data_IF_249827286063
#
_entry.id   IF_249827286063
#
_cell.length_a   1.000
_cell.length_b   1.000
_cell.length_c   1.000
_cell.angle_alpha   90.00
_cell.angle_beta   90.00
_cell.angle_gamma   90.00
#
_symmetry.space_group_name_H-M   'P 1'
#
loop_
_entity.id
_entity.type
_entity.pdbx_description
1 polymer ?
#
# COMPACT_ATOMS: atom_id res chain seq x y z
N UNK A 1 1.90 20.95 -21.50
CA UNK A 1 2.12 20.06 -22.21
C UNK A 1 1.37 18.74 -21.80
N UNK A 2 0.21 17.94 -22.38
CA UNK A 2 -0.18 16.41 -22.10
C UNK A 2 1.47 15.92 -21.93
N UNK A 3 1.17 15.20 -21.20
CA UNK A 3 2.22 14.25 -20.02
C UNK A 3 1.34 12.87 -20.69
N UNK A 4 2.32 11.71 -21.30
CA UNK A 4 1.96 10.42 -21.49
C UNK A 4 1.59 9.62 -20.44
N UNK A 5 1.00 8.14 -20.49
CA UNK A 5 1.67 7.35 -19.56
C UNK A 5 3.10 6.54 -19.61
N UNK A 6 3.23 6.39 -18.35
CA UNK A 6 4.94 6.00 -18.35
C UNK A 6 5.17 4.89 -17.51
N UNK A 7 5.51 3.77 -18.11
CA UNK A 7 6.04 2.35 -18.03
C UNK A 7 7.70 2.81 -16.80
N UNK A 8 7.37 2.35 -15.41
CA UNK A 8 8.32 2.89 -14.28
C UNK A 8 9.18 1.47 -14.44
N UNK A 9 10.63 1.36 -14.21
CA UNK A 9 11.25 0.60 -13.76
C UNK A 9 11.06 -0.02 -12.56
N UNK A 10 11.59 -1.37 -12.27
CA UNK A 10 11.04 -1.75 -10.79
C UNK A 10 11.88 -0.84 -9.63
N UNK A 11 11.51 -0.65 -8.85
CA UNK A 11 12.21 0.03 -7.46
C UNK A 11 11.96 -0.58 -6.09
N UNK A 12 12.68 -1.83 -6.21
CA UNK A 12 12.64 -2.56 -5.24
C UNK A 12 14.16 -1.99 -4.25
N UNK A 13 14.14 -1.95 -2.95
CA UNK A 13 15.47 -2.13 -2.10
C UNK A 13 15.81 -2.83 -1.31
N UNK A 14 16.54 -3.29 -0.25
CA UNK A 14 16.54 -3.83 0.72
C UNK A 14 16.02 -3.25 2.38
N UNK A 15 15.49 -4.48 2.78
CA UNK A 15 14.73 -4.46 3.87
C UNK A 15 15.28 -5.71 5.01
N UNK A 16 14.31 -5.42 6.06
CA UNK A 16 14.48 -6.41 7.51
C UNK A 16 14.19 -7.24 7.49
N UNK A 17 13.66 -7.34 6.30
CA UNK A 17 12.67 -9.31 6.69
C UNK A 17 13.15 -9.95 4.94
N UNK A 18 12.98 -11.01 5.16
CA UNK A 18 12.98 -11.74 3.65
C UNK A 18 12.04 -11.83 2.73
N UNK A 19 12.45 -12.00 1.45
CA UNK A 19 11.13 -11.88 0.34
C UNK A 19 11.75 -11.46 -0.56
N UNK A 20 10.89 -11.07 -2.00
CA UNK A 20 10.79 -10.69 -3.32
C UNK A 20 11.18 -11.38 -4.36
N UNK A 21 11.05 -12.78 -4.71
CA UNK A 21 11.42 -13.47 -5.44
C UNK A 21 10.35 -13.67 -6.37
N UNK A 22 8.72 -13.29 -6.50
CA UNK A 22 7.77 -13.17 -7.28
C UNK A 22 7.81 -12.16 -7.53
N UNK A 23 8.44 -11.01 -6.62
CA UNK A 23 8.24 -9.12 -6.90
C UNK A 23 9.36 -9.23 -8.40
N UNK A 24 10.30 -10.29 -8.75
CA UNK A 24 11.54 -9.78 -9.66
C UNK A 24 10.72 -11.33 -10.53
N UNK A 25 10.27 -12.00 -10.57
CA UNK A 25 9.64 -12.70 -11.63
C UNK A 25 8.26 -11.61 -12.58
N UNK A 26 7.75 -11.08 -11.23
CA UNK A 26 6.72 -10.72 -12.17
C UNK A 26 6.90 -9.21 -12.58
N UNK A 27 8.27 -8.34 -12.30
CA UNK A 27 8.89 -7.23 -12.88
C UNK A 27 9.63 -7.72 -14.05
N UNK A 28 10.46 -8.97 -14.41
CA UNK A 28 11.37 -8.69 -15.13
C UNK A 28 12.52 -8.29 -14.53
N UNK A 29 12.98 -8.61 -13.22
CA UNK A 29 13.92 -7.95 -12.61
C UNK A 29 14.28 -8.64 -10.99
N UNK A 30 15.78 -8.21 -10.75
CA UNK A 30 16.28 -8.88 -9.63
C UNK A 30 14.63 -8.91 -8.47
N UNK A 31 15.03 -10.10 -7.78
CA UNK A 31 14.48 -10.80 -6.69
C UNK A 31 15.51 -10.87 -5.45
N UNK A 32 14.65 -11.26 -4.45
CA UNK A 32 14.68 -11.34 -3.06
C UNK A 32 16.68 -11.41 -2.82
N UNK A 33 17.21 -12.03 -1.52
CA UNK A 33 16.34 -12.47 -0.40
C UNK A 33 15.77 -11.40 0.50
N UNK A 34 16.50 -10.35 0.28
CA UNK A 34 16.14 -9.38 1.52
C UNK A 34 15.81 -8.16 0.75
N UNK A 35 14.44 -8.25 -0.78
CA UNK A 35 14.10 -6.93 -1.50
C UNK A 35 12.31 -7.51 -1.58
N UNK A 36 11.74 -8.05 -0.82
CA UNK A 36 10.63 -7.94 -0.18
C UNK A 36 9.22 -7.48 -0.78
N UNK A 37 9.65 -6.15 -0.98
CA UNK A 37 9.07 -4.51 -1.51
C UNK A 37 9.34 -3.95 -2.73
N UNK A 38 8.43 -3.95 -3.46
CA UNK A 38 8.69 -2.66 -3.79
C UNK A 38 7.83 -1.58 -4.63
N UNK A 39 8.05 -0.24 -4.22
CA UNK A 39 7.15 0.56 -4.63
C UNK A 39 7.09 1.68 -5.89
N UNK A 40 6.02 1.32 -6.27
CA UNK A 40 5.97 1.63 -6.99
C UNK A 40 4.78 3.05 -7.51
N UNK A 41 5.57 3.69 -8.21
CA UNK A 41 5.11 5.49 -8.31
C UNK A 41 5.03 5.64 -7.32
N UNK A 42 6.50 5.78 -6.33
CA UNK A 42 6.11 6.40 -5.31
C UNK A 42 7.10 7.35 -5.10
N UNK A 43 6.25 8.80 -4.65
CA UNK A 43 7.15 9.78 -4.42
C UNK A 43 7.40 10.17 -2.40
N UNK A 44 7.26 9.10 -1.78
CA UNK A 44 7.61 8.91 -0.46
C UNK A 44 8.89 8.01 -0.52
N UNK A 45 9.33 8.85 0.66
CA UNK A 45 10.81 8.09 1.10
C UNK A 45 10.90 6.74 2.17
N UNK A 46 11.30 5.90 2.14
CA UNK A 46 11.36 4.97 3.69
C UNK A 46 11.69 6.22 4.50
N UNK A 47 10.84 6.15 6.15
CA UNK A 47 10.77 6.68 7.41
C UNK A 47 12.54 6.94 7.51
N UNK A 48 12.96 8.13 7.98
CA UNK A 48 14.02 8.36 7.93
C UNK A 48 15.24 8.82 6.97
N UNK A 49 15.07 8.21 5.91
CA UNK A 49 15.76 8.29 4.58
C UNK A 49 15.28 9.40 3.68
N UNK A 50 16.37 9.98 2.94
CA UNK A 50 16.18 10.98 1.88
C UNK A 50 15.83 10.75 0.82
N UNK A 51 16.07 9.53 -0.14
CA UNK A 51 15.94 9.12 -1.21
C UNK A 51 15.26 7.85 -1.70
N UNK A 52 15.28 7.16 -1.27
CA UNK A 52 15.29 5.33 -0.42
C UNK A 52 13.58 5.35 -0.69
N UNK A 53 13.03 4.47 -1.45
CA UNK A 53 11.81 4.39 -1.95
C UNK A 53 11.12 5.34 -2.85
N UNK A 54 12.00 6.06 -3.44
CA UNK A 54 11.73 6.90 -4.54
C UNK A 54 11.46 6.92 -5.70
N UNK A 55 10.36 6.03 -6.49
CA UNK A 55 10.65 5.75 -7.78
C UNK A 55 11.56 6.63 -8.90
N UNK A 56 11.96 6.47 -9.79
CA UNK A 56 12.36 6.79 -10.74
C UNK A 56 11.85 6.70 -12.02
N UNK A 57 11.59 7.82 -12.71
CA UNK A 57 11.35 7.76 -14.00
C UNK A 57 12.34 6.98 -15.41
N UNK A 58 11.93 6.74 -16.57
CA UNK A 58 13.09 6.06 -17.63
C UNK A 58 14.15 6.89 -17.47
N UNK A 59 13.83 8.24 -17.60
CA UNK A 59 15.02 9.08 -17.65
C UNK A 59 16.26 9.07 -16.68
N UNK A 60 16.21 8.35 -15.44
CA UNK A 60 16.80 8.37 -14.04
C UNK A 60 16.04 9.48 -13.28
N UNK A 61 15.40 10.89 -13.67
CA UNK A 61 14.86 11.38 -12.63
C UNK A 61 13.74 10.84 -11.78
N UNK A 62 13.51 11.46 -10.49
CA UNK A 62 13.26 11.13 -9.18
C UNK A 62 10.95 11.64 -9.65
N UNK A 63 10.57 10.69 -9.59
CA UNK A 63 8.58 10.73 -9.53
C UNK A 63 8.47 12.22 -9.22
N UNK A 64 8.66 12.59 -8.05
CA UNK A 64 8.85 13.32 -6.87
C UNK A 64 8.88 14.43 -7.75
N UNK A 65 10.00 14.63 -8.21
CA UNK A 65 10.82 15.83 -8.64
C UNK A 65 10.19 16.52 -10.03
N UNK A 66 9.37 15.33 -10.48
CA UNK A 66 8.89 16.17 -11.77
C UNK A 66 7.19 16.19 -11.36
N UNK A 67 6.70 15.71 -10.17
CA UNK A 67 5.53 16.06 -10.08
C UNK A 67 5.79 17.56 -9.17
N UNK A 68 6.87 17.58 -8.49
CA UNK A 68 7.22 19.06 -8.18
C UNK A 68 6.96 20.14 -8.95
N UNK A 69 7.59 20.05 -9.82
CA UNK A 69 7.66 20.73 -11.14
C UNK A 69 6.83 20.90 -12.19
N UNK A 70 6.15 20.66 -11.97
CA UNK A 70 4.33 20.75 -13.29
C UNK A 70 2.93 19.72 -12.14
N UNK A 71 2.24 19.94 -10.98
CA UNK A 71 1.97 19.14 -10.61
C UNK A 71 0.00 19.04 -10.62
N UNK A 72 -0.01 20.27 -11.40
CA UNK A 72 -1.32 20.33 -12.38
C UNK A 72 -1.30 19.16 -13.37
N UNK A 73 -0.06 19.10 -14.64
CA UNK A 73 0.01 17.93 -15.49
C UNK A 73 -0.25 16.65 -14.23
N UNK A 74 0.07 16.33 -13.52
CA UNK A 74 0.49 15.21 -12.92
C UNK A 74 -0.86 14.81 -12.17
N UNK A 75 -1.50 15.82 -11.58
CA UNK A 75 -2.88 15.54 -10.80
C UNK A 75 -4.05 15.99 -10.64
N UNK A 76 -3.90 17.70 -12.20
CA UNK A 76 -5.02 18.01 -12.24
C UNK A 76 -5.47 19.34 -10.99
N UNK A 77 -6.31 20.14 -11.50
CA UNK A 77 -6.18 21.49 -10.34
C UNK A 77 -7.05 21.00 -8.89
N UNK A 78 -8.42 20.28 -9.39
CA UNK A 78 -9.12 19.83 -8.25
C UNK A 78 -8.38 19.21 -6.98
N UNK A 79 -7.30 17.86 -7.56
CA UNK A 79 -6.07 17.12 -6.76
C UNK A 79 -5.13 18.43 -6.06
N UNK A 80 -4.47 19.37 -6.84
CA UNK A 80 -3.87 20.11 -6.38
C UNK A 80 -4.08 21.53 -5.80
N UNK A 81 -5.80 21.51 -5.61
CA UNK A 81 -6.13 22.55 -4.74
C UNK A 81 -6.65 22.25 -3.54
N UNK A 82 -6.48 20.71 -3.25
CA UNK A 82 -6.46 19.88 -2.24
C UNK A 82 -5.55 19.77 -1.30
N UNK A 83 -4.71 18.81 -2.04
CA UNK A 83 -3.84 18.29 -1.42
C UNK A 83 -2.47 18.42 -2.10
N UNK A 84 -2.14 19.37 -2.87
CA UNK A 84 -0.92 20.10 -3.28
C UNK A 84 -0.23 19.31 -3.75
N UNK A 85 0.66 18.92 -3.48
CA UNK A 85 1.77 18.08 -5.09
C UNK A 85 2.22 16.62 -4.33
N UNK A 86 1.01 16.19 -2.94
CA UNK A 86 0.95 15.46 -1.93
C UNK A 86 -0.06 14.21 -3.73
N UNK A 87 0.82 12.61 -3.75
CA UNK A 87 0.37 11.63 -4.41
C UNK A 87 -0.94 11.38 -3.58
N UNK A 88 -1.50 11.41 -2.34
CA UNK A 88 -2.05 10.92 -1.19
C UNK A 88 -2.16 9.32 -1.54
N UNK A 89 -1.23 8.83 -2.16
CA UNK A 89 -1.31 7.08 -1.88
C UNK A 89 0.42 6.99 -2.21
N UNK A 90 0.62 5.75 -1.39
CA UNK A 90 1.98 4.70 -1.89
C UNK A 90 0.94 3.67 -2.29
N UNK A 91 2.12 3.14 -3.36
CA UNK A 91 1.68 1.69 -3.70
C UNK A 91 2.64 0.37 -3.38
N UNK A 92 2.74 -0.67 -2.94
CA UNK A 92 3.75 -1.27 -2.63
C UNK A 92 3.18 -2.78 -3.37
N UNK A 93 4.50 -3.28 -3.86
CA UNK A 93 4.18 -4.83 -4.12
C UNK A 93 4.54 -6.06 -2.47
N UNK A 94 4.45 -6.66 -1.61
CA UNK A 94 4.98 -7.36 -0.73
C UNK A 94 4.76 -8.50 -0.70
N UNK A 95 6.22 -9.30 -1.13
CA UNK A 95 6.67 -10.49 -1.46
C UNK A 95 7.47 -11.29 0.01
N UNK A 96 6.51 -11.77 1.09
CA UNK A 96 7.09 -12.26 2.29
C UNK A 96 7.34 -13.41 2.18
N UNK A 97 8.54 -14.17 2.20
CA UNK A 97 9.18 -14.98 2.98
C UNK A 97 9.59 -15.33 4.30
N UNK A 98 9.23 -14.54 4.88
CA UNK A 98 9.44 -14.69 6.47
C UNK A 98 8.05 -13.70 6.76
N UNK A 99 7.18 -14.44 7.64
CA UNK A 99 6.55 -13.15 7.78
C UNK A 99 6.62 -11.97 8.52
N UNK A 100 5.33 -10.98 8.14
CA UNK A 100 6.11 -9.83 8.72
C UNK A 100 6.05 -9.70 10.07
N UNK A 101 6.86 -8.89 10.94
CA UNK A 101 6.75 -8.83 12.57
C UNK A 101 5.16 -8.28 13.08
N UNK A 102 4.71 -8.39 14.14
CA UNK A 102 3.54 -7.99 14.60
C UNK A 102 3.76 -6.76 15.06
N UNK A 103 2.96 -5.31 14.12
CA UNK A 103 3.06 -4.14 14.28
C UNK A 103 1.75 -3.43 13.73
N UNK A 104 1.82 -1.85 13.88
CA UNK A 104 0.89 -1.27 13.65
C UNK A 104 1.54 0.02 12.98
N UNK A 105 0.49 1.09 12.57
CA UNK A 105 0.93 2.10 12.19
C UNK A 105 0.00 3.04 12.74
N UNK A 106 0.59 4.68 13.36
CA UNK A 106 -0.11 5.64 14.12
C UNK A 106 -1.39 6.04 13.11
N UNK A 107 -2.02 6.76 13.29
CA UNK A 107 -3.28 7.75 12.81
C UNK A 107 -2.59 9.19 12.19
N UNK A 108 -3.21 9.84 11.40
CA UNK A 108 -3.02 11.59 10.93
C UNK A 108 -2.57 12.10 12.36
N UNK A 109 -3.80 12.30 13.00
CA UNK A 109 -3.15 13.13 14.14
C UNK A 109 -2.50 12.51 15.09
N UNK A 110 -2.09 11.35 15.19
CA UNK A 110 -0.87 10.77 16.38
C UNK A 110 0.65 11.22 15.08
N UNK A 111 0.21 11.45 13.90
CA UNK A 111 1.87 11.47 13.07
C UNK A 111 1.80 13.24 13.16
N UNK A 112 1.35 13.72 13.43
CA UNK A 112 0.95 15.44 13.07
C UNK A 112 1.51 16.18 14.33
N UNK A 113 1.03 15.21 15.31
CA UNK A 113 1.19 15.94 16.99
C UNK A 113 2.36 15.27 17.38
N UNK A 114 2.80 14.10 16.88
CA UNK A 114 4.30 13.56 17.55
C UNK A 114 5.29 14.03 16.63
N UNK A 115 4.91 13.44 14.98
CA UNK A 115 6.11 13.53 14.20
C UNK A 115 6.06 14.54 13.20
N UNK A 116 5.50 15.30 13.25
CA UNK A 116 5.18 16.45 12.71
C UNK A 116 5.15 16.27 11.08
N UNK A 117 4.09 15.25 10.67
CA UNK A 117 3.37 14.66 9.16
C UNK A 117 2.54 14.75 8.95
N UNK A 118 1.92 14.87 8.38
CA UNK A 118 0.09 14.98 7.75
C UNK A 118 -0.49 14.15 7.48
N UNK A 119 0.24 13.03 7.62
CA UNK A 119 -0.16 11.34 7.07
C UNK A 119 -0.12 10.39 8.19
N UNK A 120 -1.38 9.71 8.66
CA UNK A 120 -0.72 8.63 9.42
C UNK A 120 -0.61 7.45 8.42
N UNK A 121 -0.87 6.29 8.72
CA UNK A 121 -0.62 5.23 7.39
C UNK A 121 -1.60 4.08 7.61
N UNK A 122 -2.99 4.22 7.35
CA UNK A 122 -3.87 3.55 6.72
C UNK A 122 -3.60 3.42 5.97
N UNK A 123 -3.83 1.50 5.45
CA UNK A 123 -3.27 0.76 4.55
C UNK A 123 -4.37 0.17 3.74
N UNK A 124 -4.59 -0.87 2.94
CA UNK A 124 -4.83 -2.22 2.56
C UNK A 124 -4.39 -3.11 2.08
N UNK A 125 -5.03 -4.66 1.69
CA UNK A 125 -4.09 -5.40 1.33
C UNK A 125 -5.10 -5.90 0.24
N UNK A 126 -4.68 -6.11 -1.14
CA UNK A 126 -5.35 -6.75 -2.07
C UNK A 126 -4.51 -7.87 -2.35
N UNK A 127 -5.11 -9.19 -1.85
CA UNK A 127 -3.95 -10.61 -1.81
C UNK A 127 -4.16 -10.98 -3.53
N UNK A 128 -2.74 -11.09 -4.21
CA UNK A 128 -2.60 -11.39 -5.36
C UNK A 128 -2.39 -13.14 -5.51
N UNK A 129 -1.74 -13.69 -4.61
CA UNK A 129 -1.22 -14.70 -4.49
C UNK A 129 -1.58 -15.10 -3.01
N UNK A 130 -1.97 -16.89 -2.32
CA UNK A 130 -1.71 -16.74 -1.08
C UNK A 130 -1.91 -18.72 -1.09
N UNK A 131 -0.85 -19.46 0.00
CA UNK A 131 -1.05 -20.38 0.42
C UNK A 131 -2.41 -20.87 0.50
N UNK A 132 -3.06 -22.62 0.50
CA UNK A 132 -4.42 -22.35 0.54
C UNK A 132 -5.30 -22.26 2.21
N UNK A 133 -3.65 -22.19 3.54
CA UNK A 133 -4.53 -22.31 4.62
C UNK A 133 -4.05 -20.53 4.99
N UNK A 134 -3.62 -20.18 4.38
CA UNK A 134 -2.94 -18.61 4.46
C UNK A 134 -3.78 -17.65 5.46
N UNK A 135 -3.41 -17.13 6.26
CA UNK A 135 -4.02 -16.33 7.20
C UNK A 135 -3.05 -14.85 7.58
N UNK A 136 -3.97 -13.55 7.83
CA UNK A 136 -3.45 -12.21 8.03
C UNK A 136 -4.00 -12.20 9.49
N UNK A 137 -2.99 -11.68 10.59
CA UNK A 137 -3.20 -10.98 11.63
C UNK A 137 -4.11 -9.41 11.46
N UNK A 138 -5.63 -9.65 12.06
CA UNK A 138 -5.84 -8.30 12.12
C UNK A 138 -6.86 -7.89 13.44
N UNK A 139 -5.93 -6.60 13.88
CA UNK A 139 -6.78 -6.38 15.30
C UNK A 139 -6.11 -7.39 16.49
N UNK A 140 -6.54 -7.27 17.89
CA UNK A 140 -6.71 -8.19 18.94
C UNK A 140 -7.52 -8.71 18.74
N UNK A 141 -7.85 -10.30 19.50
CA UNK A 141 -9.08 -11.10 19.38
C UNK A 141 -9.14 -10.66 20.63
N UNK A 142 -8.86 -10.04 21.71
CA UNK A 142 -9.63 -9.64 23.11
C UNK A 142 -9.14 -7.86 22.76
N UNK A 143 -9.77 -7.43 23.96
CA UNK A 143 -9.25 -6.26 24.54
C UNK A 143 -7.81 -6.33 25.56
N UNK A 144 -6.73 -5.63 25.10
CA UNK A 144 -5.83 -5.89 25.64
C UNK A 144 -5.53 -4.26 26.74
N UNK A 145 -4.92 -4.53 27.65
CA UNK A 145 -4.24 -3.52 28.58
C UNK A 145 -3.14 -2.70 28.17
N UNK A 146 -2.88 -1.71 28.02
CA UNK A 146 -1.33 -1.38 27.24
C UNK A 146 -0.36 -1.74 28.14
N UNK A 147 -0.51 -1.56 29.25
CA UNK A 147 0.96 -2.17 30.04
C UNK A 147 1.07 -3.77 29.75
N UNK A 148 0.16 -4.22 29.64
CA UNK A 148 -0.07 -5.52 29.11
C UNK A 148 1.18 -6.10 27.65
N UNK A 149 0.45 -5.40 26.95
CA UNK A 149 1.30 -5.19 25.84
C UNK A 149 2.67 -4.53 25.68
N UNK A 150 2.74 -3.54 26.15
CA UNK A 150 4.39 -2.80 26.76
C UNK A 150 5.50 -3.87 27.58
N UNK A 151 4.67 -4.90 28.36
CA UNK A 151 5.15 -5.92 29.07
C UNK A 151 5.89 -7.03 27.77
N UNK A 152 4.57 -7.40 27.06
CA UNK A 152 5.10 -8.32 26.03
C UNK A 152 6.40 -7.92 25.01
N UNK A 153 6.27 -7.07 24.53
CA UNK A 153 6.91 -5.76 23.78
C UNK A 153 8.41 -5.85 24.44
N UNK A 154 8.16 -5.43 25.63
CA UNK A 154 9.81 -5.45 26.45
C UNK A 154 10.48 -6.83 26.54
N UNK A 155 9.67 -7.75 26.81
CA UNK A 155 10.06 -9.26 26.69
C UNK A 155 10.09 -10.16 25.89
N UNK A 156 10.12 -8.86 24.34
CA UNK A 156 10.64 -9.87 23.36
C UNK A 156 9.19 -10.72 23.20
N UNK A 157 8.40 -11.17 23.61
CA UNK A 157 7.30 -12.40 23.49
C UNK A 157 6.45 -12.30 22.63
N UNK A 158 7.12 -12.61 21.30
CA UNK A 158 6.91 -12.88 19.70
C UNK A 158 5.65 -13.99 20.04
N UNK A 159 5.62 -15.02 20.46
CA UNK A 159 4.57 -15.81 20.37
C UNK A 159 2.85 -15.23 20.98
N UNK A 160 3.38 -14.87 22.47
CA UNK A 160 2.33 -14.49 22.65
C UNK A 160 1.40 -13.10 22.65
N UNK A 161 2.50 -12.03 21.51
CA UNK A 161 1.66 -11.26 20.43
C UNK A 161 1.42 -11.82 19.68
N UNK A 162 1.78 -12.27 18.73
CA UNK A 162 1.06 -13.23 17.18
C UNK A 162 -0.33 -13.92 18.11
N UNK A 163 -0.46 -14.67 19.20
CA UNK A 163 -1.66 -15.06 19.02
C UNK A 163 -2.71 -14.43 19.99
N UNK A 164 -2.02 -12.96 20.07
CA UNK A 164 -3.57 -12.03 20.50
C UNK A 164 -3.56 -11.81 19.86
N UNK A 165 -3.81 -11.80 18.39
CA UNK A 165 -3.90 -11.41 16.97
C UNK A 165 -5.45 -11.56 16.83
N UNK A 166 -6.00 -11.33 16.04
CA UNK A 166 -7.54 -12.48 15.48
C UNK A 166 -7.26 -12.80 13.59
N UNK A 167 -6.96 -14.01 13.57
CA UNK A 167 -6.18 -14.82 12.87
C UNK A 167 -7.34 -14.71 11.25
N UNK A 168 -7.71 -14.10 10.18
CA UNK A 168 -8.30 -14.01 9.29
C UNK A 168 -7.60 -14.52 8.10
N UNK A 169 -8.52 -15.71 7.68
CA UNK A 169 -8.32 -16.55 6.04
C UNK A 169 -8.39 -15.79 5.63
N UNK A 170 -7.38 -15.50 4.56
CA UNK A 170 -7.30 -15.15 3.39
C UNK A 170 -6.96 -16.08 1.81
N UNK A 171 -7.30 -15.61 0.86
CA UNK A 171 -7.25 -16.09 -0.86
C UNK A 171 -6.98 -14.89 -1.30
N UNK A 172 -6.54 -15.68 -3.18
CA UNK A 172 -6.40 -14.53 -4.15
C UNK A 172 -7.88 -13.90 -4.78
N UNK A 173 -7.71 -12.37 -4.76
CA UNK A 173 -9.04 -11.66 -4.78
C UNK A 173 -9.56 -11.45 -3.21
N UNK A 174 -9.28 -11.39 -2.51
CA UNK A 174 -9.45 -10.97 -1.01
C UNK A 174 -8.89 -9.36 -0.64
N UNK A 175 -9.44 -8.58 -0.95
CA UNK A 175 -9.13 -6.93 -0.22
C UNK A 175 -9.78 -6.79 1.34
N UNK A 176 -8.59 -5.82 1.87
CA UNK A 176 -8.87 -6.07 3.39
C UNK A 176 -8.03 -4.25 3.56
N UNK A 177 -9.23 -3.66 4.38
CA UNK A 177 -8.83 -2.25 4.74
C UNK A 177 -8.53 -2.73 6.22
N UNK A 178 -6.67 -2.37 6.08
CA UNK A 178 -6.39 -1.75 7.77
C UNK A 178 -5.87 -0.55 8.40
N UNK A 179 -7.25 -0.09 9.26
CA UNK A 179 -7.21 1.13 9.70
C UNK A 179 -5.94 1.65 10.74
N UNK A 180 -5.17 2.53 10.65
CA UNK A 180 -4.49 3.34 11.20
C UNK A 180 -4.73 2.56 13.04
N UNK A 181 -3.53 2.50 13.93
CA UNK A 181 -3.72 2.02 14.99
C UNK A 181 -4.12 0.34 14.91
N UNK A 182 -4.55 -0.37 14.16
CA UNK A 182 -4.73 -2.01 14.25
C UNK A 182 -3.49 -2.72 14.17
N UNK A 183 -2.95 -3.52 15.42
CA UNK A 183 -1.73 -3.97 14.77
C UNK A 183 -2.37 -5.21 14.36
N UNK A 184 -1.20 -5.47 13.58
CA UNK A 184 -1.74 -6.65 12.69
C UNK A 184 0.32 -7.60 11.61
N UNK A 185 -0.31 -8.99 11.24
CA UNK A 185 1.18 -9.39 10.60
C UNK A 185 -0.01 -10.00 9.26
N UNK A 186 1.26 -10.23 8.18
CA UNK A 186 1.05 -11.36 7.50
C UNK A 186 2.01 -12.57 7.02
N UNK A 187 1.48 -13.31 7.17
CA UNK A 187 1.91 -15.08 7.45
C UNK A 187 3.27 -15.19 5.83
N UNK A 188 3.56 -16.08 5.83
CA UNK A 188 5.14 -15.83 5.04
C UNK A 188 4.24 -16.03 3.60
N UNK A 189 4.81 -16.24 2.41
CA UNK A 189 3.92 -16.70 1.49
C UNK A 189 3.04 -15.99 0.82
N UNK A 190 2.40 -15.11 1.38
CA UNK A 190 1.28 -14.25 0.95
C UNK A 190 1.60 -13.04 0.29
N UNK A 191 1.33 -13.22 -1.13
CA UNK A 191 1.94 -11.96 -2.14
C UNK A 191 1.05 -11.07 -2.49
N UNK A 192 1.17 -9.52 -2.44
CA UNK A 192 0.30 -8.62 -2.01
C UNK A 192 0.17 -7.41 -2.54
N UNK A 193 -0.48 -6.89 -3.21
CA UNK A 193 -0.71 -5.61 -3.44
C UNK A 193 -1.42 -4.55 -2.69
N UNK A 194 -0.51 -3.64 -1.93
CA UNK A 194 -0.62 -2.52 -0.78
C UNK A 194 -0.82 -1.50 -1.05
N UNK A 195 -1.92 -0.68 -0.41
CA UNK A 195 -2.11 0.61 -0.66
C UNK A 195 -2.06 0.74 0.69
N UNK A 196 -1.71 2.11 0.82
CA UNK A 196 -1.39 3.26 2.07
C UNK A 196 -1.47 4.38 1.86
N UNK A 197 -1.85 5.01 2.84
CA UNK A 197 -1.10 6.89 2.94
C UNK A 197 0.19 7.19 3.17
N UNK A 198 0.61 8.30 1.89
CA UNK A 198 1.96 8.20 1.43
C UNK A 198 3.08 8.40 2.83
N UNK A 199 3.31 7.74 4.01
CA UNK A 199 4.34 7.69 4.40
C UNK A 199 4.45 6.41 4.65
N UNK A 200 5.79 6.10 5.33
CA UNK A 200 6.30 4.74 5.79
C UNK A 200 6.61 4.62 7.27
N UNK A 201 5.40 4.83 8.04
CA UNK A 201 5.06 5.09 9.32
C UNK A 201 5.16 3.65 10.13
N UNK A 202 6.03 2.55 10.34
CA UNK A 202 5.76 1.69 11.29
C UNK A 202 6.37 1.42 12.97
N UNK A 203 5.22 0.85 13.43
CA UNK A 203 5.77 0.95 15.47
C UNK A 203 5.47 -0.92 15.34
N UNK A 204 6.89 -1.48 15.65
CA UNK A 204 7.34 -2.83 16.36
C UNK A 204 6.84 -3.47 17.12
N UNK A 205 6.07 -4.39 17.39
CA UNK A 205 5.74 -4.79 18.51
C UNK A 205 6.33 -5.99 18.72
N UNK A 206 7.18 -6.57 17.69
CA UNK A 206 8.29 -7.87 18.28
C UNK A 206 9.57 -6.95 16.64
N UNK A 207 10.34 -7.61 16.81
CA UNK A 207 11.65 -7.98 16.59
C UNK A 207 12.51 -8.98 16.31
N UNK A 208 12.35 -10.22 16.82
CA UNK A 208 13.40 -11.04 17.20
C UNK A 208 13.11 -11.65 15.70
N UNK A 209 14.50 -12.32 15.57
CA UNK A 209 14.34 -12.94 13.93
C UNK A 209 14.11 -12.00 12.49
N UNK A 210 14.15 -10.88 13.17
CA UNK A 210 14.44 -9.89 11.94
C UNK A 210 15.69 -9.14 12.14
N UNK A 211 16.13 -8.45 10.57
CA UNK A 211 17.60 -8.08 10.49
C UNK A 211 17.06 -5.99 10.99
N UNK A 212 16.32 -5.91 11.99
CA UNK A 212 16.25 -4.74 12.67
C UNK A 212 16.47 -4.53 14.03
N UNK A 213 17.23 -3.40 14.95
CA UNK A 213 16.89 -3.25 16.08
C UNK A 213 15.52 -2.76 16.41
N UNK A 214 15.03 -3.55 16.87
CA UNK A 214 13.28 -2.57 17.20
C UNK A 214 13.87 -1.86 18.84
N UNK A 215 14.58 -2.00 19.46
CA UNK A 215 14.51 -1.18 20.86
C UNK A 215 15.00 0.25 20.30
N UNK A 216 15.87 0.41 19.53
CA UNK A 216 16.22 1.58 18.53
C UNK A 216 15.15 2.01 17.76
N UNK A 217 14.76 1.22 16.84
CA UNK A 217 13.88 1.89 15.38
C UNK A 217 12.26 1.53 15.46
N UNK A 218 12.13 0.72 16.35
CA UNK A 218 10.64 0.23 16.29
C UNK A 218 9.49 1.27 16.93
N UNK A 219 10.19 1.91 17.49
CA UNK A 219 9.02 3.42 18.38
C UNK A 219 9.10 4.68 17.23
N UNK A 220 9.45 4.44 16.04
CA UNK A 220 9.25 5.87 15.78
C UNK A 220 10.62 6.93 15.97
N UNK A 221 11.10 6.67 16.83
CA UNK A 221 12.33 7.60 17.86
C UNK A 221 11.85 8.29 18.78
N UNK A 222 10.15 7.76 19.30
CA UNK A 222 9.08 8.42 20.28
C UNK A 222 9.29 7.77 21.56
N UNK A 223 9.98 6.15 21.49
CA UNK A 223 9.79 5.40 22.89
C UNK A 223 8.67 4.47 22.43
N UNK A 224 8.80 3.33 23.50
CA UNK A 224 7.44 2.84 23.45
C UNK A 224 6.32 3.23 24.53
N UNK A 225 6.38 4.38 25.56
CA UNK A 225 5.63 4.84 26.78
C UNK A 225 4.83 5.38 25.35
N UNK A 226 5.17 6.39 24.43
CA UNK A 226 4.69 7.18 23.60
C UNK A 226 3.89 6.38 22.42
N UNK A 227 4.94 6.01 21.86
CA UNK A 227 4.12 5.14 20.63
C UNK A 227 2.90 4.70 20.81
N UNK A 228 2.88 3.10 22.11
CA UNK A 228 1.94 2.59 22.04
C UNK A 228 0.35 3.50 22.53
N UNK A 229 0.36 4.53 22.53
CA UNK A 229 -0.94 5.78 22.79
C UNK A 229 -1.79 5.77 21.21
N UNK A 230 -0.93 5.50 20.16
CA UNK A 230 -1.57 5.13 18.40
C UNK A 230 -2.27 3.82 18.67
N UNK A 231 -1.94 2.68 19.60
CA UNK A 231 -2.31 1.75 19.11
C UNK A 231 -3.72 1.23 19.76
N UNK A 232 -4.49 0.62 18.73
CA UNK A 232 -6.03 0.22 19.11
C UNK A 232 -5.64 -0.93 20.00
N UNK A 233 -6.25 -0.85 21.39
CA UNK A 233 -6.33 -2.06 21.97
C UNK A 233 -7.56 -3.13 22.47
N UNK A 234 -9.04 -2.37 21.62
CA UNK A 234 -10.17 -3.09 21.30
C UNK A 234 -10.15 -4.13 20.07
N UNK A 235 -10.64 -4.86 20.38
CA UNK A 235 -10.72 -5.90 18.92
C UNK A 235 -11.81 -5.48 17.82
N UNK A 236 -11.37 -5.32 16.61
CA UNK A 236 -12.66 -5.15 15.99
C UNK A 236 -13.21 -6.07 16.00
N UNK A 237 -14.86 -5.63 16.34
CA UNK A 237 -16.06 -6.25 15.93
C UNK A 237 -16.41 -7.01 15.05
N UNK A 238 -17.11 -8.27 14.98
CA UNK A 238 -17.28 -9.53 13.44
C UNK A 238 -18.15 -8.24 12.53
N UNK A 239 -18.87 -7.42 13.00
CA UNK A 239 -19.59 -6.15 12.04
C UNK A 239 -18.51 -5.66 11.33
N UNK A 240 -17.77 -4.63 12.00
CA UNK A 240 -16.70 -4.00 11.44
C UNK A 240 -15.66 -4.58 10.14
N UNK A 241 -15.38 -6.14 10.77
CA UNK A 241 -14.56 -6.77 9.93
C UNK A 241 -15.29 -7.09 8.51
N UNK A 242 -16.85 -6.92 8.77
CA UNK A 242 -17.60 -7.11 7.10
C UNK A 242 -17.44 -5.94 6.49
N UNK A 243 -16.89 -4.65 7.34
CA UNK A 243 -16.89 -3.18 6.48
C UNK A 243 -15.57 -3.07 6.18
N UNK A 244 -14.50 -4.08 6.64
CA UNK A 244 -13.07 -4.01 6.03
C UNK A 244 -12.57 -4.80 5.13
N UNK A 245 -13.43 -6.59 5.22
CA UNK A 245 -12.57 -6.88 4.08
C UNK A 245 -14.04 -7.00 2.82
N UNK A 246 -13.73 -7.23 1.95
CA UNK A 246 -14.23 -7.54 0.70
C UNK A 246 -13.53 -8.48 -0.48
N UNK A 247 -14.40 -9.41 -0.68
CA UNK A 247 -13.64 -11.06 -1.92
C UNK A 247 -14.79 -10.68 -3.35
N UNK A 248 -13.92 -10.06 -4.06
CA UNK A 248 -14.31 -9.95 -5.08
C UNK A 248 -13.68 -11.23 -6.47
N UNK A 249 -12.30 -11.90 -6.45
CA UNK A 249 -11.78 -12.42 -7.21
C UNK A 249 -11.49 -11.59 -8.02
N UNK A 250 -10.61 -12.48 -9.52
CA UNK A 250 -9.98 -11.51 -10.57
C UNK A 250 -10.45 -12.21 -11.90
N UNK A 251 -11.62 -12.62 -11.69
CA UNK A 251 -12.27 -13.44 -12.73
C UNK A 251 -13.53 -12.60 -13.58
N UNK A 252 -13.87 -11.14 -12.73
CA UNK A 252 -14.47 -10.62 -13.43
C UNK A 252 -14.25 -10.40 -14.49
N UNK A 253 -15.57 -9.96 -15.41
CA UNK A 253 -15.14 -9.16 -17.19
C UNK A 253 -16.34 -7.83 -17.33
N UNK A 254 -16.42 -7.03 -16.19
CA UNK A 254 -16.21 -6.03 -15.50
C UNK A 254 -15.64 -5.19 -14.74
N UNK A 255 -15.26 -4.13 -14.80
CA UNK A 255 -14.65 -3.03 -14.13
C UNK A 255 -15.32 -3.33 -12.56
N UNK A 256 -14.22 -3.06 -11.30
CA UNK A 256 -15.52 -3.38 -10.10
C UNK A 256 -14.06 -2.63 -9.33
N UNK A 257 -14.99 -2.23 -8.18
CA UNK A 257 -13.95 -1.97 -7.03
C UNK A 257 -13.90 -3.22 -6.05
N UNK A 258 -12.22 -2.96 -5.77
CA UNK A 258 -11.87 -4.01 -4.69
C UNK A 258 -11.70 -3.45 -2.94
N UNK A 259 -12.35 -2.71 -2.89
CA UNK A 259 -12.31 -1.98 -1.74
C UNK A 259 -14.34 -1.98 -1.48
N UNK A 260 -14.16 -1.89 0.00
CA UNK A 260 -15.78 -1.50 0.09
C UNK A 260 -15.17 0.03 0.15
N UNK A 261 -16.36 0.98 0.24
CA UNK A 261 -16.23 2.01 0.67
C UNK A 261 -15.81 3.39 1.77
N UNK A 262 -15.24 2.14 2.46
CA UNK A 262 -14.49 2.72 3.75
C UNK A 262 -13.08 2.94 3.82
N UNK A 263 -12.63 2.52 2.12
CA UNK A 263 -11.43 2.74 1.77
C UNK A 263 -11.23 4.38 0.96
N UNK A 264 -12.72 4.44 0.48
CA UNK A 264 -12.84 6.09 -0.36
C UNK A 264 -11.73 6.71 -0.04
N UNK A 265 -11.77 7.59 1.56
CA UNK A 265 -11.49 8.57 2.01
C UNK A 265 -9.35 8.24 1.96
N UNK A 266 -9.47 7.68 1.41
CA UNK A 266 -7.80 7.18 1.73
C UNK A 266 -6.95 7.05 0.28
N UNK A 267 -7.57 6.10 -0.34
CA UNK A 267 -7.52 5.22 -1.60
C UNK A 267 -8.42 4.21 -2.33
N UNK A 268 -8.83 4.04 -3.46
CA UNK A 268 -9.46 3.45 -4.71
C UNK A 268 -8.54 2.40 -5.20
N UNK A 269 -9.44 1.34 -5.55
CA UNK A 269 -8.83 0.57 -6.43
C UNK A 269 -9.48 0.03 -7.28
N UNK A 270 -9.61 0.08 -8.72
CA UNK A 270 -10.51 -1.28 -9.40
C UNK A 270 -9.59 -2.38 -9.87
N UNK A 271 -10.64 -3.33 -10.30
CA UNK A 271 -9.77 -4.24 -11.10
C UNK A 271 -10.41 -4.13 -13.02
N UNK A 272 -9.66 -3.98 -13.83
CA UNK A 272 -9.95 -3.72 -15.14
C UNK A 272 -9.49 -4.92 -16.04
N UNK A 273 -10.49 -5.73 -16.53
CA UNK A 273 -10.53 -6.91 -16.82
C UNK A 273 -10.40 -6.44 -18.65
N UNK A 274 -9.83 -5.40 -18.83
CA UNK A 274 -9.22 -5.14 -20.27
C UNK A 274 -10.51 -5.09 -21.52
N UNK A 275 -11.69 -4.37 -20.87
CA UNK A 275 -13.09 -4.92 -21.47
C UNK A 275 -12.88 -3.45 -22.34
N UNK A 276 -12.08 -2.20 -22.28
CA UNK A 276 -12.52 -1.05 -23.19
C UNK A 276 -13.38 -0.02 -21.88
N UNK A 277 -13.75 -0.29 -20.89
CA UNK A 277 -14.29 0.53 -19.78
C UNK A 277 -13.52 1.93 -19.74
N UNK A 278 -14.07 2.90 -19.81
CA UNK A 278 -13.32 4.40 -19.62
C UNK A 278 -13.09 4.60 -17.86
N UNK A 279 -11.79 4.94 -17.96
CA UNK A 279 -11.36 5.26 -16.25
C UNK A 279 -11.36 6.96 -17.03
N UNK A 280 -11.76 7.38 -15.96
CA UNK A 280 -11.78 9.36 -15.47
C UNK A 280 -10.40 9.55 -15.56
N UNK A 281 -10.82 10.96 -16.74
CA UNK A 281 -8.58 11.44 -16.08
C UNK A 281 -8.34 11.59 -14.59
N UNK A 282 -7.39 11.55 -14.08
CA UNK A 282 -6.86 11.61 -12.60
C UNK A 282 -5.47 10.90 -12.44
N UNK A 283 -4.40 11.04 -11.46
CA UNK A 283 -3.06 10.43 -11.22
C UNK A 283 -3.68 9.06 -10.95
N UNK A 284 -2.97 8.11 -11.56
CA UNK A 284 -3.18 6.65 -11.51
C UNK A 284 -1.87 5.86 -11.37
N UNK A 285 -1.97 4.58 -10.82
CA UNK A 285 -0.67 3.93 -10.48
C UNK A 285 -1.45 2.59 -11.27
N UNK A 286 -1.11 2.00 -12.47
CA UNK A 286 -1.60 0.89 -12.93
C UNK A 286 -0.70 -0.33 -12.99
N UNK A 287 -0.87 -1.36 -12.25
CA UNK A 287 0.11 -2.56 -12.40
C UNK A 287 -0.44 -3.75 -13.38
N UNK A 288 -0.20 -4.21 -14.29
CA UNK A 288 -0.97 -5.97 -15.75
C UNK A 288 -0.79 -6.69 -14.41
N UNK A 289 -1.36 -7.77 -14.51
CA UNK A 289 -1.43 -8.64 -13.65
C UNK A 289 -1.20 -9.82 -14.97
N UNK A 290 -2.43 -9.66 -15.59
CA UNK A 290 -2.10 -10.82 -16.35
C UNK A 290 -2.10 -10.57 -18.35
N UNK A 291 -1.74 -11.34 -18.85
CA UNK A 291 -1.53 -10.65 -20.28
C UNK A 291 -1.62 -9.50 -21.12
N UNK A 292 -1.23 -9.17 -22.30
CA UNK A 292 -1.08 -7.90 -23.19
C UNK A 292 -1.89 -7.15 -23.66
N UNK A 293 -2.22 -5.59 -23.62
CA UNK A 293 -3.29 -4.93 -23.70
C UNK A 293 -2.97 -3.57 -24.45
N UNK A 294 -3.68 -2.66 -25.01
CA UNK A 294 -3.17 -1.67 -25.30
C UNK A 294 -4.17 -0.31 -24.13
N UNK A 295 -3.36 0.14 -23.35
CA UNK A 295 -3.77 1.61 -23.26
C UNK A 295 -4.11 2.30 -23.70
N UNK A 296 -5.14 3.44 -23.94
CA UNK A 296 -5.95 4.18 -24.49
C UNK A 296 -5.90 5.63 -23.98
N UNK A 297 -5.80 7.09 -24.29
CA UNK A 297 -5.47 7.77 -23.71
C UNK A 297 -6.51 8.95 -24.10
N UNK A 298 -7.20 9.66 -23.81
CA UNK A 298 -7.51 10.54 -24.95
C UNK A 298 -6.81 11.85 -25.22
N UNK A 299 -5.60 12.37 -24.86
CA UNK A 299 -4.48 13.30 -24.80
C UNK A 299 -3.05 12.89 -25.63
N UNK A 300 -3.12 11.90 -25.08
CA UNK A 300 -1.51 11.59 -25.44
C UNK A 300 -1.18 10.00 -26.24
N UNK A 301 -2.41 9.91 -27.01
CA UNK A 301 -2.19 8.48 -27.70
C UNK A 301 -2.65 7.24 -27.00
N UNK A 302 -1.41 5.75 -27.56
CA UNK A 302 -2.15 4.61 -26.53
C UNK A 302 -0.37 4.16 -26.73
N UNK A 303 -0.51 3.10 -25.69
CA UNK A 303 0.97 2.68 -25.36
C UNK A 303 0.37 1.04 -25.08
N UNK A 304 1.16 0.58 -25.47
CA UNK A 304 1.10 -1.40 -25.51
C UNK A 304 2.08 -1.19 -23.94
N UNK A 305 0.95 -2.44 -23.38
CA UNK A 305 1.28 -3.00 -21.89
C UNK A 305 0.99 -4.25 -21.57
N UNK A 306 1.97 -5.39 -20.93
CA UNK A 306 1.93 -6.43 -20.71
C UNK A 306 2.22 -7.03 -19.19
N UNK A 307 1.85 -8.10 -19.18
CA UNK A 307 2.16 -9.00 -17.48
C UNK A 307 3.26 -8.29 -17.12
N UNK A 308 3.30 -7.88 -15.55
CA UNK A 308 3.95 -7.21 -14.88
C UNK A 308 4.45 -5.49 -15.15
N UNK A 309 3.85 -5.15 -16.36
CA UNK A 309 4.36 -3.71 -16.13
C UNK A 309 3.64 -2.59 -15.11
N UNK A 310 4.06 -1.68 -14.37
CA UNK A 310 3.50 -1.21 -13.81
C UNK A 310 4.10 0.50 -13.98
N UNK A 311 2.66 0.99 -14.37
CA UNK A 311 2.85 2.46 -15.00
C UNK A 311 2.28 3.70 -13.97
N UNK A 312 2.71 4.80 -14.11
CA UNK A 312 2.02 5.91 -13.79
C UNK A 312 1.53 6.82 -14.70
N UNK A 313 0.16 7.11 -14.61
CA UNK A 313 -1.01 7.77 -15.63
C UNK A 313 -0.97 9.40 -15.41
N UNK A 314 -0.57 10.32 -15.96
CA UNK A 314 -1.03 11.64 -14.78
C UNK A 314 -2.45 11.81 -15.70
N UNK A 315 -2.77 12.89 -14.57
CA UNK A 315 -3.96 13.37 -15.35
C UNK A 315 -4.20 13.73 -17.03
N UNK A 316 -3.15 14.96 -16.85
CA UNK A 316 -3.17 14.92 -18.13
C UNK A 316 -3.08 14.54 -19.55
N UNK A 317 -2.59 13.15 -19.32
CA UNK A 317 -3.32 12.05 -20.47
C UNK A 317 -4.92 12.28 -20.94
N UNK A 318 -5.39 12.69 -20.01
CA UNK A 318 -7.13 12.41 -20.06
C UNK A 318 -7.65 11.58 -19.20
N UNK A 319 -8.40 10.70 -20.07
CA UNK A 319 -9.26 9.60 -19.67
C UNK A 319 -8.68 8.66 -20.26
N UNK A 320 -8.85 7.71 -20.15
CA UNK A 320 -8.33 6.30 -20.50
C UNK A 320 -9.05 5.14 -20.41
N UNK A 321 -8.66 3.90 -21.29
CA UNK A 321 -9.05 2.50 -20.81
C UNK A 321 -7.92 1.59 -21.39
N UNK A 322 -7.74 0.50 -20.84
CA UNK A 322 -6.97 -0.89 -20.88
C UNK A 322 -7.85 -1.70 -21.86
N UNK A 323 -7.45 -1.88 -23.01
CA UNK A 323 -7.77 -2.70 -23.91
C UNK A 323 -6.71 -4.32 -23.98
N UNK A 324 -7.51 -5.21 -23.60
CA UNK A 324 -6.90 -6.37 -23.67
C UNK A 324 -6.05 -6.43 -21.90
N UNK A 325 -5.94 -7.58 -21.48
CA UNK A 325 -4.96 -8.05 -20.38
C UNK A 325 -5.82 -7.52 -19.02
N UNK A 326 -5.40 -7.68 -17.93
CA UNK A 326 -5.86 -7.56 -16.57
C UNK A 326 -4.98 -6.84 -16.05
N UNK A 327 -5.41 -5.38 -15.02
CA UNK A 327 -4.31 -4.68 -14.58
C UNK A 327 -5.39 -4.76 -13.06
N UNK A 328 -4.70 -3.92 -12.03
CA UNK A 328 -5.51 -3.11 -10.94
C UNK A 328 -4.99 -1.65 -11.31
N UNK A 329 -6.04 -0.83 -11.00
CA UNK A 329 -5.51 0.48 -10.86
C UNK A 329 -5.64 1.40 -9.35
N UNK A 330 -4.67 1.45 -9.16
CA UNK A 330 -4.71 2.14 -7.68
C UNK A 330 -4.87 3.50 -7.81
N UNK A 331 -5.46 4.36 -6.74
CA UNK A 331 -5.89 5.94 -7.16
C UNK A 331 -5.85 6.44 -5.97
N UNK A 332 -5.55 7.84 -5.79
CA UNK A 332 -5.59 8.45 -4.86
C UNK A 332 -7.44 8.74 -4.61
N UNK A 333 -7.63 9.69 -3.15
CA UNK A 333 -8.94 9.33 -2.52
C UNK A 333 -9.31 10.53 -3.56
N UNK A 334 -10.60 10.89 -3.47
CA UNK A 334 -11.24 12.19 -4.09
C UNK A 334 -11.26 12.72 -3.27
N UNK A 335 -11.17 14.64 -3.19
CA UNK A 335 -11.23 15.53 -2.35
C UNK A 335 -12.21 15.61 -1.54
N UNK A 336 -13.37 14.95 -2.00
CA UNK A 336 -14.87 15.35 -1.17
C UNK A 336 -14.72 13.69 -0.04
N UNK A 337 -13.97 12.86 -0.49
CA UNK A 337 -14.31 11.49 0.09
C UNK A 337 -13.05 11.55 1.29
N UNK A 338 -12.15 11.72 0.79
CA UNK A 338 -10.41 12.61 2.04
C UNK A 338 -11.19 13.31 3.43
N UNK A 339 -12.10 14.34 3.25
CA UNK A 339 -12.29 15.48 4.03
C UNK A 339 -13.13 14.52 5.04
N UNK A 340 -13.72 13.73 4.62
CA UNK A 340 -14.21 12.87 5.69
C UNK A 340 -13.72 11.45 6.41
N UNK A 341 -12.17 11.59 6.17
CA UNK A 341 -12.21 10.66 6.74
C UNK A 341 -11.40 11.04 7.92
N UNK A 342 -11.64 10.18 9.00
CA UNK A 342 -11.09 10.17 10.37
C UNK A 342 -9.79 10.54 10.63
#
# INVERSE_FOLDING_TARGET
MNLSPIILPSNQFDHFYRGGYRIGELRNGPGGPMRPEEWIGSATTRFGEKTMGLSKLPNGEFLRDAIDADPESWFGPEHVSAFGTSTEILVKLLDPDQRLPVHYHPNKAFAKKHLALDHGKTEAWIILEAPADAKVGLGFAQTMKKDVVHDMVKRMDSAALLASLTMVPVKPGDAILVPAGTPHAIEAGIFVLELQEPTDLSALLEWEGFAVDGIKDGHLGLGFDTVLDALRFDPISAAEQKELIKSTGFTSKQSQSLFTSKADGYFRADLLPGDGSKTSAGFSILLMLDGDGILKTTNSGSIAVGHGDALVIPWSAGDWSLNGGVGIVCRPPLPAAAALAP
#
